data_IF_486449904376
#
_entry.id   IF_486449904376
#
_cell.length_a   1.000
_cell.length_b   1.000
_cell.length_c   1.000
_cell.angle_alpha   90.00
_cell.angle_beta   90.00
_cell.angle_gamma   90.00
#
_symmetry.space_group_name_H-M   'P 1'
#
loop_
_entity.id
_entity.type
_entity.pdbx_description
1 polymer ?
#
# COMPACT_ATOMS: atom_id res chain seq x y z
N UNK A 1 3.02 4.28 -1.45
CA UNK A 1 3.24 2.90 -1.05
C UNK A 1 2.65 3.38 0.32
N UNK A 2 1.11 3.18 1.04
CA UNK A 2 0.65 3.42 2.58
C UNK A 2 0.62 1.49 2.50
N UNK A 3 1.41 1.21 4.28
CA UNK A 3 1.53 -0.32 4.76
C UNK A 3 0.95 0.28 5.57
N UNK A 4 -0.30 -0.80 5.73
CA UNK A 4 -1.18 -1.13 7.08
C UNK A 4 -1.32 -2.23 8.22
N UNK A 5 -1.12 -2.33 9.34
CA UNK A 5 -1.13 -3.92 10.02
C UNK A 5 0.37 -3.95 10.64
N UNK A 6 0.84 -5.11 10.72
CA UNK A 6 1.96 -5.87 11.32
C UNK A 6 3.58 -5.66 10.73
N UNK A 7 4.56 -6.18 11.77
CA UNK A 7 5.82 -6.01 10.64
C UNK A 7 5.97 -6.80 9.71
N UNK A 8 4.92 -8.20 9.64
CA UNK A 8 5.43 -8.77 8.39
C UNK A 8 5.22 -7.89 6.85
N UNK A 9 3.80 -7.22 7.13
CA UNK A 9 3.38 -6.14 6.16
C UNK A 9 4.13 -5.28 5.54
N UNK A 10 4.86 -5.01 6.35
CA UNK A 10 6.24 -4.16 6.53
C UNK A 10 7.09 -5.01 5.48
N UNK A 11 7.87 -6.02 5.92
CA UNK A 11 8.64 -6.82 5.09
C UNK A 11 8.09 -6.98 3.48
N UNK A 12 6.76 -7.49 3.54
CA UNK A 12 6.29 -7.99 2.23
C UNK A 12 6.23 -6.87 1.18
N UNK A 13 5.90 -5.45 2.14
CA UNK A 13 5.60 -4.31 1.39
C UNK A 13 7.04 -4.02 0.59
N UNK A 14 8.64 -3.96 1.36
CA UNK A 14 9.51 -3.83 1.07
C UNK A 14 10.01 -4.41 -0.17
N UNK A 15 9.86 -5.64 -0.07
CA UNK A 15 10.01 -7.27 -1.24
C UNK A 15 9.33 -6.63 -2.79
N UNK A 16 7.87 -6.41 -2.43
CA UNK A 16 6.76 -5.81 -3.26
C UNK A 16 7.73 -4.37 -4.22
N UNK A 17 8.32 -3.26 -3.74
CA UNK A 17 8.69 -1.92 -3.62
C UNK A 17 9.82 -2.53 -4.70
N UNK A 18 10.81 -3.46 -3.79
CA UNK A 18 11.86 -3.73 -4.55
C UNK A 18 11.87 -4.28 -6.00
N UNK A 19 10.84 -5.28 -6.18
CA UNK A 19 10.04 -6.24 -7.63
C UNK A 19 9.88 -4.85 -8.38
N UNK A 20 9.16 -3.86 -8.20
CA UNK A 20 8.41 -2.69 -8.97
C UNK A 20 9.64 -1.82 -9.46
N UNK A 21 10.41 -1.68 -8.56
CA UNK A 21 11.83 -0.83 -9.15
C UNK A 21 12.50 -1.92 -10.10
N UNK A 22 12.71 -3.09 -9.82
CA UNK A 22 13.47 -4.04 -10.90
C UNK A 22 12.39 -4.17 -11.95
N UNK A 23 11.29 -4.22 -12.05
CA UNK A 23 10.33 -4.19 -13.28
C UNK A 23 10.52 -2.45 -14.14
N UNK A 24 11.11 -1.17 -13.33
CA UNK A 24 11.03 -0.08 -14.03
C UNK A 24 10.13 1.03 -12.98
N UNK A 25 9.31 0.22 -12.50
CA UNK A 25 8.06 1.25 -12.07
C UNK A 25 9.41 2.45 -11.21
N UNK A 26 8.33 3.66 -11.00
CA UNK A 26 8.85 4.89 -9.78
C UNK A 26 8.18 5.02 -8.60
N UNK A 27 8.78 5.69 -7.85
CA UNK A 27 8.10 5.71 -6.55
C UNK A 27 7.08 6.96 -6.81
N UNK A 28 6.12 7.45 -7.34
CA UNK A 28 5.34 8.53 -7.16
C UNK A 28 5.34 9.30 -5.67
N UNK A 29 5.33 10.72 -6.27
CA UNK A 29 5.71 11.51 -5.32
C UNK A 29 4.46 12.10 -3.82
N UNK A 30 3.08 11.91 -4.57
CA UNK A 30 2.13 11.72 -4.24
C UNK A 30 1.40 10.88 -4.89
N UNK A 31 -0.14 10.58 -3.77
CA UNK A 31 -1.00 9.48 -4.76
C UNK A 31 -1.68 10.09 -5.57
N UNK A 32 -1.92 10.87 -5.53
CA UNK A 32 -2.57 12.13 -6.89
C UNK A 32 -1.70 12.02 -8.49
N UNK A 33 0.16 11.85 -8.03
CA UNK A 33 0.54 11.79 -9.13
C UNK A 33 0.72 9.80 -9.31
N UNK A 34 0.28 9.61 -9.11
CA UNK A 34 0.63 7.65 -9.19
C UNK A 34 -0.55 6.98 -10.31
N UNK A 35 -0.01 6.48 -11.25
CA UNK A 35 -0.62 5.83 -11.98
C UNK A 35 -1.64 5.00 -11.59
N UNK A 36 -0.66 4.10 -10.37
CA UNK A 36 -1.36 2.74 -9.62
C UNK A 36 -1.03 3.29 -8.45
N UNK A 37 -2.18 3.19 -7.18
CA UNK A 37 -1.82 3.17 -5.91
C UNK A 37 -2.15 1.95 -5.34
N UNK A 38 -1.58 0.91 -4.09
CA UNK A 38 -1.46 0.09 -3.87
C UNK A 38 -1.28 0.63 -1.96
N UNK A 39 -2.43 -0.49 -1.64
CA UNK A 39 -2.71 -0.76 0.10
C UNK A 39 -2.60 -2.08 -0.31
N UNK A 40 -1.86 -2.35 0.82
CA UNK A 40 -1.35 -3.35 1.94
C UNK A 40 -1.97 -3.62 3.41
N UNK A 41 -2.54 -4.72 3.50
CA UNK A 41 -3.27 -4.37 4.59
C UNK A 41 -3.23 -6.08 5.44
N UNK A 42 -3.62 -6.36 6.50
CA UNK A 42 -3.67 -7.59 7.33
C UNK A 42 -4.96 -8.18 7.42
N UNK A 43 -5.16 -9.36 6.40
CA UNK A 43 -6.37 -9.53 6.62
C UNK A 43 -7.03 -10.22 7.59
N UNK A 44 -6.54 -10.71 8.43
CA UNK A 44 -7.20 -11.38 9.43
C UNK A 44 -7.14 -10.45 11.01
N UNK A 45 -6.98 -9.10 11.05
CA UNK A 45 -7.68 -8.28 12.01
C UNK A 45 -8.34 -7.09 11.37
N UNK A 46 -9.66 -7.32 12.45
CA UNK A 46 -10.95 -6.40 11.74
C UNK A 46 -10.19 -5.03 11.54
N UNK A 47 -9.73 -4.43 12.79
CA UNK A 47 -9.30 -2.89 12.61
C UNK A 47 -8.39 -2.43 11.55
N UNK A 48 -7.66 -3.50 11.15
CA UNK A 48 -6.80 -3.35 9.85
C UNK A 48 -7.70 -3.46 8.62
N UNK A 49 -8.52 -4.14 8.10
CA UNK A 49 -9.59 -4.14 7.29
C UNK A 49 -10.25 -2.39 7.15
N UNK A 50 -10.98 -2.69 8.46
CA UNK A 50 -11.41 -1.33 8.17
C UNK A 50 -10.76 -0.06 7.88
N UNK A 51 -9.68 0.07 8.38
CA UNK A 51 -8.90 1.09 8.08
C UNK A 51 -8.13 1.32 7.26
N UNK A 52 -7.77 -0.19 6.10
CA UNK A 52 -7.80 -0.17 4.52
C UNK A 52 -8.85 0.33 4.05
N UNK A 53 -10.26 -0.43 4.63
CA UNK A 53 -11.48 0.38 3.47
C UNK A 53 -11.63 2.09 3.87
N UNK A 54 -11.52 2.14 4.63
CA UNK A 54 -11.50 3.64 5.12
C UNK A 54 -9.95 4.38 4.37
N UNK A 55 -9.11 4.01 4.16
CA UNK A 55 -7.58 4.42 3.14
C UNK A 55 -8.19 4.42 1.88
N UNK A 56 -8.60 3.48 1.06
CA UNK A 56 -9.13 3.15 -0.28
C UNK A 56 -10.07 4.20 -0.78
N UNK A 57 -10.98 4.72 0.63
CA UNK A 57 -12.63 5.80 0.03
C UNK A 57 -11.60 7.03 -0.09
N UNK A 58 -10.82 7.44 0.61
CA UNK A 58 -10.01 8.80 0.89
C UNK A 58 -9.16 8.87 -0.23
N UNK A 59 -8.67 7.71 -0.96
CA UNK A 59 -7.69 7.49 -2.23
C UNK A 59 -8.53 7.98 -3.30
N UNK A 60 -9.74 7.75 -3.28
CA UNK A 60 -10.72 7.99 -4.19
C UNK A 60 -11.54 9.16 -5.00
N UNK A 61 -11.54 10.36 -3.38
CA UNK A 61 -11.88 11.44 -3.43
C UNK A 61 -10.77 12.21 -4.16
#
# INVERSE_FOLDING_TARGET
>A
MSTLGCAKNQVDSDKISAQLTEAGYRRAESPDAADVVMVNTCAFVEAARQESIDTVLDLAD
#
